data_IF_510416338038
#
_entry.id   IF_510416338038
#
_cell.length_a   1.000
_cell.length_b   1.000
_cell.length_c   1.000
_cell.angle_alpha   90.00
_cell.angle_beta   90.00
_cell.angle_gamma   90.00
#
_symmetry.space_group_name_H-M   'P 1'
#
loop_
_entity.id
_entity.type
_entity.pdbx_description
1 polymer ?
#
# COMPACT_ATOMS: atom_id res chain seq x y z
N UNK A 1 10.60 18.70 -21.70
CA UNK A 1 10.11 17.49 -21.18
C UNK A 1 10.57 16.98 -19.91
N UNK A 2 11.47 17.17 -19.00
CA UNK A 2 11.98 17.57 -17.83
C UNK A 2 11.04 18.49 -16.95
N UNK A 3 10.86 19.33 -17.50
CA UNK A 3 9.58 20.05 -16.83
C UNK A 3 8.57 19.50 -16.53
N UNK A 4 8.44 19.77 -17.38
CA UNK A 4 6.47 18.77 -17.33
C UNK A 4 6.33 17.32 -16.59
N UNK A 5 7.35 16.52 -16.89
CA UNK A 5 7.72 15.45 -15.76
C UNK A 5 7.54 15.53 -14.39
N UNK A 6 8.35 17.17 -13.96
CA UNK A 6 8.24 17.25 -12.77
C UNK A 6 7.01 17.78 -12.45
N UNK A 7 6.25 18.70 -13.50
CA UNK A 7 5.34 19.39 -12.93
C UNK A 7 3.68 18.48 -12.58
N UNK A 8 4.07 17.45 -13.69
CA UNK A 8 3.02 15.87 -13.09
C UNK A 8 3.20 15.46 -11.70
N UNK A 9 4.51 15.53 -11.51
CA UNK A 9 5.04 14.13 -9.99
C UNK A 9 4.84 15.27 -8.89
N UNK A 10 4.46 17.14 -9.57
CA UNK A 10 4.34 17.66 -8.20
C UNK A 10 2.94 18.07 -7.87
N UNK A 11 2.21 17.53 -8.72
CA UNK A 11 0.86 17.55 -8.74
C UNK A 11 0.29 16.21 -7.87
N UNK A 12 0.76 15.64 -9.06
CA UNK A 12 0.40 14.08 -7.60
C UNK A 12 0.87 14.43 -6.80
N UNK A 13 2.03 14.48 -6.18
CA UNK A 13 2.10 14.63 -4.52
C UNK A 13 1.46 15.77 -3.98
N UNK A 14 1.16 16.53 -4.25
CA UNK A 14 -0.30 17.83 -3.70
C UNK A 14 -1.73 16.96 -3.56
N UNK A 15 -2.03 16.09 -4.69
CA UNK A 15 -3.14 15.32 -4.17
C UNK A 15 -2.85 14.54 -3.41
N UNK A 16 -1.78 13.89 -2.81
CA UNK A 16 -1.61 12.43 -2.20
C UNK A 16 -1.29 13.07 -0.84
N UNK A 17 -1.08 14.65 -0.74
CA UNK A 17 -0.86 14.85 0.69
C UNK A 17 -2.44 15.84 0.89
N UNK A 18 -3.20 16.35 0.02
CA UNK A 18 -4.63 16.29 0.54
C UNK A 18 -5.44 15.08 1.21
N UNK A 19 -5.27 14.24 0.38
CA UNK A 19 -5.96 12.98 0.58
C UNK A 19 -5.52 12.23 1.71
N UNK A 20 -4.06 12.08 2.39
CA UNK A 20 -3.51 11.82 3.26
C UNK A 20 -4.77 12.83 4.51
N UNK A 21 -4.86 14.04 4.44
CA UNK A 21 -5.25 14.67 5.21
C UNK A 21 -6.82 14.38 5.77
N UNK A 22 -7.34 13.77 4.50
CA UNK A 22 -9.02 13.91 4.11
C UNK A 22 -8.72 12.42 5.28
N UNK A 23 -8.08 11.55 4.97
CA UNK A 23 -7.84 10.00 5.58
C UNK A 23 -7.55 10.13 6.26
N UNK A 24 -6.55 10.94 7.25
CA UNK A 24 -6.28 11.07 8.97
C UNK A 24 -7.42 11.85 9.59
N UNK A 25 -8.27 12.66 8.96
CA UNK A 25 -9.68 12.99 9.51
C UNK A 25 -10.25 11.85 9.66
N UNK A 26 -11.08 10.90 8.56
CA UNK A 26 -11.80 9.75 8.42
C UNK A 26 -11.14 8.70 9.25
N UNK A 27 -9.97 8.35 9.39
CA UNK A 27 -9.62 7.62 10.64
C UNK A 27 -9.78 8.36 12.31
N UNK A 28 -9.86 9.47 12.12
CA UNK A 28 -10.17 9.91 13.67
C UNK A 28 -11.30 9.88 13.89
N UNK A 29 -12.38 10.10 13.09
CA UNK A 29 -13.87 9.82 13.16
C UNK A 29 -13.83 7.91 13.51
N UNK A 30 -13.32 7.44 13.08
CA UNK A 30 -13.64 6.17 12.81
C UNK A 30 -12.27 5.45 13.00
N UNK A 31 -11.67 5.11 13.79
CA UNK A 31 -9.95 4.62 14.06
C UNK A 31 -9.88 2.86 13.86
N UNK A 32 -11.26 2.02 13.79
CA UNK A 32 -11.31 0.96 13.37
C UNK A 32 -11.41 0.62 11.95
N UNK A 33 -11.24 1.33 11.23
CA UNK A 33 -11.79 1.02 9.39
C UNK A 33 -10.26 0.47 8.61
N UNK A 34 -10.16 -0.94 8.33
CA UNK A 34 -9.08 -1.16 7.85
C UNK A 34 -8.98 -1.06 6.49
N UNK A 35 -9.97 -0.04 5.77
CA UNK A 35 -9.95 0.25 4.28
C UNK A 35 -9.16 1.86 4.31
N UNK A 36 -9.92 2.70 5.10
CA UNK A 36 -8.61 3.94 5.67
C UNK A 36 -7.25 3.54 6.09
N UNK A 37 -7.14 2.90 6.40
CA UNK A 37 -5.77 2.79 6.75
C UNK A 37 -5.01 1.91 5.43
N UNK A 38 -5.58 1.31 5.01
CA UNK A 38 -5.06 0.98 3.58
C UNK A 38 -4.57 2.00 2.97
N UNK A 39 -5.99 2.60 2.58
CA UNK A 39 -5.63 4.07 1.62
C UNK A 39 -4.82 4.96 2.43
N UNK A 40 -4.31 5.00 3.23
CA UNK A 40 -3.47 5.94 4.44
C UNK A 40 -1.81 5.07 4.21
N UNK A 41 -1.83 3.53 3.93
CA UNK A 41 -0.53 3.38 3.53
C UNK A 41 -0.27 3.77 1.97
N UNK A 42 -1.23 3.37 1.26
CA UNK A 42 -0.75 3.78 -0.25
C UNK A 42 -0.37 4.87 -0.70
N UNK A 43 -0.88 6.26 0.06
CA UNK A 43 -0.79 7.46 0.08
C UNK A 43 0.46 7.89 0.16
N UNK A 44 0.72 7.42 1.34
CA UNK A 44 2.19 7.45 1.97
C UNK A 44 3.13 6.92 0.80
N UNK A 45 3.02 6.08 0.56
CA UNK A 45 3.80 5.01 -0.35
C UNK A 45 3.92 5.99 -1.47
N UNK A 46 2.95 6.29 -1.96
CA UNK A 46 2.89 6.98 -3.46
C UNK A 46 3.85 8.33 -3.32
N UNK A 47 4.41 8.83 -1.85
CA UNK A 47 4.76 10.32 -1.78
C UNK A 47 6.06 9.56 -1.14
N UNK A 48 6.82 8.46 -1.53
CA UNK A 48 7.91 8.05 -0.64
C UNK A 48 7.87 7.78 0.67
N UNK A 49 7.11 8.02 1.23
CA UNK A 49 7.13 7.79 2.89
C UNK A 49 7.09 5.74 3.27
N UNK A 50 7.72 5.58 2.72
CA UNK A 50 7.85 3.68 3.12
C UNK A 50 7.46 3.41 4.47
N UNK A 51 8.24 3.70 5.89
CA UNK A 51 7.89 3.78 6.80
C UNK A 51 6.54 3.63 7.33
N UNK A 52 5.99 4.81 7.49
CA UNK A 52 5.08 5.03 7.49
C UNK A 52 3.87 4.70 6.98
N UNK A 53 3.79 4.09 5.32
CA UNK A 53 3.04 3.37 5.26
C UNK A 53 3.40 2.07 5.48
N UNK A 54 4.43 1.21 5.74
CA UNK A 54 4.03 -0.28 6.16
C UNK A 54 3.35 0.21 7.72
N UNK A 55 3.59 1.14 8.31
CA UNK A 55 3.29 1.45 9.62
C UNK A 55 1.61 0.92 9.78
N UNK A 56 0.81 1.86 8.64
CA UNK A 56 -0.19 1.69 8.46
C UNK A 56 -1.02 0.67 8.09
N UNK A 57 -0.27 0.01 6.74
CA UNK A 57 -0.54 -1.30 6.98
C UNK A 57 -0.67 -2.46 7.80
N UNK A 58 0.72 -2.25 8.62
CA UNK A 58 0.14 -3.38 9.39
C UNK A 58 -0.50 -2.88 10.70
N UNK A 59 -1.01 -1.45 11.28
CA UNK A 59 -2.18 -1.40 11.97
C UNK A 59 -3.34 -2.36 11.77
N UNK A 60 -4.04 -1.92 10.08
CA UNK A 60 -4.67 -2.61 9.73
C UNK A 60 -4.74 -4.16 9.36
N UNK A 61 -3.56 -4.81 9.65
CA UNK A 61 -3.82 -6.28 9.44
C UNK A 61 -4.26 -6.55 10.96
N UNK A 62 -3.57 -5.96 11.66
CA UNK A 62 -4.15 -6.38 13.77
C UNK A 62 -5.82 -6.58 13.63
N UNK A 63 -6.04 -5.26 12.97
CA UNK A 63 -7.74 -5.32 12.97
C UNK A 63 -8.29 -6.10 12.15
N UNK A 64 -7.97 -6.53 10.77
CA UNK A 64 -8.09 -7.29 9.79
C UNK A 64 -6.86 -8.47 9.19
N UNK A 65 -6.80 -9.20 9.59
CA UNK A 65 -5.78 -9.85 9.12
C UNK A 65 -5.65 -10.71 8.03
N UNK A 66 -6.71 -10.40 7.60
CA UNK A 66 -7.36 -11.37 6.22
C UNK A 66 -7.45 -10.08 5.30
N UNK A 67 -7.53 -8.95 5.52
CA UNK A 67 -8.10 -7.94 4.28
C UNK A 67 -6.99 -8.16 3.15
N UNK A 68 -7.67 -8.37 1.95
CA UNK A 68 -6.89 -8.83 0.73
C UNK A 68 -6.16 -7.23 -0.04
N UNK A 69 -6.61 -6.49 0.46
CA UNK A 69 -6.22 -4.88 -0.24
C UNK A 69 -4.80 -4.64 0.55
N UNK A 70 -5.16 -4.93 1.47
CA UNK A 70 -3.69 -4.39 2.47
C UNK A 70 -2.41 -6.06 2.51
N UNK A 71 -3.22 -6.84 2.28
CA UNK A 71 -1.82 -7.98 2.17
C UNK A 71 -1.63 -8.11 1.06
N UNK A 72 -1.87 -7.35 -0.07
CA UNK A 72 -1.76 -6.78 -1.59
C UNK A 72 -0.33 -5.84 -1.67
N UNK A 73 -0.86 -4.53 -1.02
CA UNK A 73 -0.09 -3.54 -0.95
C UNK A 73 0.95 -3.68 -0.32
N UNK A 74 0.85 -4.34 0.88
CA UNK A 74 1.98 -4.20 2.29
C UNK A 74 3.31 -5.45 1.35
N UNK A 75 2.63 -6.40 0.78
CA UNK A 75 3.71 -7.17 0.10
C UNK A 75 4.10 -6.98 -1.40
N UNK A 76 3.54 -5.69 -1.66
CA UNK A 76 3.99 -5.27 -2.96
C UNK A 76 5.39 -4.33 -2.59
N UNK A 77 5.01 -3.19 -1.02
CA UNK A 77 5.76 -2.48 -0.55
C UNK A 77 7.31 -3.45 -0.16
N UNK A 78 6.91 -4.61 0.44
CA UNK A 78 8.24 -5.63 0.75
C UNK A 78 9.04 -6.01 -0.73
N UNK A 79 8.65 -6.02 -1.48
CA UNK A 79 8.73 -6.61 -2.95
C UNK A 79 10.03 -5.65 -3.35
N UNK A 80 9.48 -4.37 -2.92
CA UNK A 80 10.20 -2.88 -3.65
C UNK A 80 11.10 -2.12 -2.66
N UNK A 81 10.74 -2.95 -1.77
CA UNK A 81 12.22 -2.92 -0.15
C UNK A 81 13.43 -3.88 -0.36
N UNK A 82 12.91 -4.96 -1.33
CA UNK A 82 14.15 -6.11 -1.26
C UNK A 82 13.79 -7.15 0.08
N UNK A 83 12.68 -7.26 0.85
CA UNK A 83 12.15 -7.91 1.78
C UNK A 83 11.25 -9.20 1.05
N UNK A 84 11.56 -9.54 0.20
CA UNK A 84 11.04 -10.67 -0.51
C UNK A 84 10.01 -11.94 0.67
N UNK A 85 11.26 -12.45 1.41
CA UNK A 85 10.54 -13.79 1.85
C UNK A 85 9.25 -12.86 3.34
N UNK A 86 9.04 -11.73 3.53
CA UNK A 86 8.11 -11.07 3.76
C UNK A 86 6.47 -11.07 3.12
N UNK A 87 7.03 -10.64 1.46
CA UNK A 87 6.24 -10.38 0.64
C UNK A 87 5.60 -11.70 0.33
N UNK A 88 6.25 -12.77 0.34
CA UNK A 88 5.66 -14.17 0.39
C UNK A 88 4.90 -14.78 1.34
N UNK A 89 4.97 -14.28 2.49
CA UNK A 89 4.51 -14.42 3.46
C UNK A 89 3.03 -13.70 3.32
N UNK A 90 2.70 -12.57 3.04
CA UNK A 90 1.38 -11.87 2.47
C UNK A 90 0.70 -12.76 1.66
N UNK A 91 1.48 -13.21 0.55
CA UNK A 91 0.96 -14.05 -0.48
C UNK A 91 0.17 -15.24 -0.06
N UNK A 92 0.94 -16.01 1.14
CA UNK A 92 0.63 -17.08 1.58
C UNK A 92 -1.00 -16.78 2.35
N UNK A 93 -0.82 -15.51 2.63
CA UNK A 93 -2.37 -14.89 3.40
C UNK A 93 -3.72 -14.88 2.50
N UNK A 94 -3.27 -14.63 1.02
CA UNK A 94 -4.37 -14.42 0.22
C UNK A 94 -4.38 -15.82 -0.51
N UNK A 95 -3.61 -16.98 -0.33
CA UNK A 95 -4.07 -18.27 -0.96
C UNK A 95 -5.38 -18.82 -1.03
N UNK A 96 -5.82 -19.27 -1.87
CA UNK A 96 -7.07 -19.71 -2.03
C UNK A 96 -8.52 -18.60 -2.11
N UNK A 97 -7.95 -17.59 -2.31
CA UNK A 97 -9.03 -16.49 -2.51
C UNK A 97 -9.47 -15.90 -3.43
N UNK A 98 -9.43 -16.82 -4.45
CA UNK A 98 -9.70 -16.67 -5.99
C UNK A 98 -9.53 -15.05 -6.42
N UNK A 99 -8.83 -14.35 -5.90
CA UNK A 99 -8.63 -12.89 -6.22
C UNK A 99 -7.88 -12.17 -7.06
N UNK A 100 -8.45 -11.18 -7.07
CA UNK A 100 -7.17 -10.34 -8.10
C UNK A 100 -5.77 -9.97 -7.20
N UNK A 101 -5.97 -9.46 -6.14
CA UNK A 101 -5.18 -9.50 -5.07
C UNK A 101 -4.05 -10.29 -5.22
N UNK A 102 -4.23 -11.55 -5.10
CA UNK A 102 -3.40 -12.91 -5.01
C UNK A 102 -2.44 -12.55 -5.88
N UNK A 103 -2.97 -12.49 -7.25
CA UNK A 103 -2.36 -12.09 -8.89
C UNK A 103 -1.54 -11.34 -9.24
N UNK A 104 -1.71 -10.33 -8.27
CA UNK A 104 -1.12 -8.99 -8.64
C UNK A 104 0.34 -9.48 -7.71
N UNK A 105 -0.17 -9.75 -6.44
CA UNK A 105 1.07 -9.67 -5.50
C UNK A 105 1.97 -10.83 -6.25
N UNK A 106 1.67 -12.10 -6.60
CA UNK A 106 2.57 -13.38 -7.18
C UNK A 106 2.74 -12.82 -8.29
N UNK A 107 2.34 -11.69 -8.90
CA UNK A 107 2.87 -10.97 -10.69
C UNK A 107 4.07 -10.42 -10.06
N UNK A 108 3.95 -9.39 -8.97
CA UNK A 108 5.37 -8.53 -8.46
C UNK A 108 6.24 -9.34 -8.07
N UNK A 109 5.91 -10.59 -7.06
CA UNK A 109 7.10 -10.85 -6.45
C UNK A 109 7.91 -11.50 -7.72
N UNK A 110 7.64 -12.68 -8.83
CA UNK A 110 8.07 -13.07 -9.80
C UNK A 110 9.04 -11.88 -10.80
N UNK A 111 8.44 -10.77 -10.86
CA UNK A 111 9.24 -9.92 -11.40
C UNK A 111 10.08 -9.26 -10.62
N UNK A 112 10.13 -9.29 -9.21
CA UNK A 112 10.93 -8.79 -8.06
C UNK A 112 10.78 -7.06 -8.06
N UNK A 113 9.75 -6.31 -8.76
CA UNK A 113 9.39 -5.16 -8.69
C UNK A 113 7.58 -4.80 -8.46
N UNK A 114 6.94 -4.17 -8.12
CA UNK A 114 5.65 -3.89 -8.14
C UNK A 114 5.68 -2.61 -8.84
N UNK A 115 4.22 -2.44 -9.19
CA UNK A 115 3.89 -1.24 -9.98
C UNK A 115 3.60 0.10 -9.38
N UNK A 116 3.31 -0.35 -8.07
CA UNK A 116 2.97 0.82 -7.32
C UNK A 116 3.96 1.32 -6.57
#
# INVERSE_FOLDING_TARGET
KKLEKKGKIDKAEKYYKKAIKYLLKANAENPADPDTLNYLGFTHRKIGNFKDAEIYYLVGLEIAPTHKGINEYLGELYVNTNRIEKAKERLKVLEGCKCEEFEELQAAINQGSSKY
#
